data_IF_603786819888
#
_entry.id   IF_603786819888
#
_cell.length_a   1.000
_cell.length_b   1.000
_cell.length_c   1.000
_cell.angle_alpha   90.00
_cell.angle_beta   90.00
_cell.angle_gamma   90.00
#
_symmetry.space_group_name_H-M   'P 1'
#
loop_
_entity.id
_entity.type
_entity.pdbx_description
1 polymer ?
#
# COMPACT_ATOMS: atom_id res chain seq x y z
N UNK A 1 8.08 -18.07 -2.49
CA UNK A 1 8.07 -17.16 -1.29
C UNK A 1 7.16 -16.20 -0.58
N UNK A 2 6.05 -16.19 0.35
CA UNK A 2 5.17 -15.71 0.50
C UNK A 2 5.78 -13.92 0.85
N UNK A 3 5.47 -12.84 0.49
CA UNK A 3 5.08 -11.81 0.80
C UNK A 3 6.19 -11.35 1.89
N UNK A 4 5.18 -11.84 2.76
CA UNK A 4 5.67 -11.62 4.01
C UNK A 4 7.49 -12.44 3.92
N UNK A 5 7.50 -13.31 3.57
CA UNK A 5 9.04 -14.05 3.47
C UNK A 5 9.82 -13.45 2.91
N UNK A 6 9.44 -12.72 1.87
CA UNK A 6 10.50 -12.09 1.00
C UNK A 6 10.58 -10.46 1.42
N UNK A 7 9.88 -10.01 2.68
CA UNK A 7 10.20 -8.32 2.98
C UNK A 7 11.12 -8.91 4.33
N UNK A 8 11.27 -9.78 4.79
CA UNK A 8 11.86 -9.97 6.25
C UNK A 8 13.13 -10.42 5.65
N UNK A 9 13.61 -10.16 4.04
CA UNK A 9 14.83 -10.51 3.66
C UNK A 9 15.62 -9.16 3.41
N UNK A 10 14.95 -8.02 3.42
CA UNK A 10 15.48 -7.02 3.51
C UNK A 10 16.15 -6.18 4.52
N UNK A 11 17.68 -5.90 4.16
CA UNK A 11 18.53 -5.60 5.13
C UNK A 11 18.33 -4.19 5.74
N UNK A 12 17.79 -3.38 5.08
CA UNK A 12 17.30 -2.09 5.68
C UNK A 12 15.92 -1.83 5.69
N UNK A 13 14.90 -2.84 6.19
CA UNK A 13 13.46 -2.72 6.81
C UNK A 13 13.49 -2.20 8.02
N UNK A 14 12.52 -0.91 8.12
CA UNK A 14 11.95 -0.42 9.17
C UNK A 14 10.37 -0.72 9.24
N UNK A 15 10.20 -1.09 10.41
CA UNK A 15 8.49 -1.64 10.52
C UNK A 15 8.16 -0.81 11.60
N UNK A 16 6.69 -0.79 11.75
CA UNK A 16 6.02 0.06 12.27
C UNK A 16 5.81 -0.94 13.89
N UNK A 17 6.55 0.23 14.67
CA UNK A 17 6.90 -0.09 16.29
C UNK A 17 5.38 -0.88 16.89
N UNK A 18 4.46 -0.60 16.61
CA UNK A 18 3.10 -1.17 17.10
C UNK A 18 2.79 -2.36 16.42
N UNK A 19 3.68 -3.33 15.63
CA UNK A 19 3.49 -4.31 15.00
C UNK A 19 2.23 -4.23 13.73
N UNK A 20 1.68 -5.32 13.41
CA UNK A 20 1.07 -5.76 12.51
C UNK A 20 -0.17 -5.10 13.27
N UNK A 21 -1.30 -5.32 11.54
CA UNK A 21 -3.08 -5.24 12.12
C UNK A 21 -3.62 -6.46 12.44
N UNK A 22 -4.37 -6.10 13.23
CA UNK A 22 -5.95 -7.53 13.72
C UNK A 22 -6.38 -7.53 12.46
N UNK A 23 -7.41 -8.72 12.58
CA UNK A 23 -8.30 -8.81 11.02
C UNK A 23 -9.54 -8.07 11.48
N UNK A 24 -9.59 -7.54 13.14
CA UNK A 24 -10.55 -6.36 13.14
C UNK A 24 -10.26 -5.22 12.58
N UNK A 25 -8.95 -4.67 12.60
CA UNK A 25 -8.74 -3.42 12.43
C UNK A 25 -8.68 -3.29 10.20
N UNK A 26 -8.70 -4.33 9.89
CA UNK A 26 -8.78 -4.82 8.55
C UNK A 26 -10.10 -4.63 8.08
N UNK A 27 -10.80 -5.83 8.77
CA UNK A 27 -12.83 -5.58 8.43
C UNK A 27 -12.81 -4.16 8.60
N UNK A 28 -12.50 -3.12 9.13
CA UNK A 28 -12.98 -1.73 9.67
C UNK A 28 -12.52 -0.94 8.45
N UNK A 29 -11.07 -0.90 7.99
CA UNK A 29 -10.63 -0.10 7.04
C UNK A 29 -11.10 -0.67 5.64
N UNK A 30 -11.35 -2.01 5.01
CA UNK A 30 -12.57 -2.45 4.35
C UNK A 30 -13.79 -1.75 3.93
N UNK A 31 -14.37 -2.02 5.05
CA UNK A 31 -15.77 -1.10 5.51
C UNK A 31 -15.70 0.35 4.87
N UNK A 32 -14.68 0.81 5.72
CA UNK A 32 -14.04 2.33 5.74
C UNK A 32 -14.24 2.96 4.20
N UNK A 33 -13.29 2.11 3.17
CA UNK A 33 -13.25 2.48 2.04
C UNK A 33 -14.00 1.41 1.22
N UNK A 34 -14.75 0.96 1.42
CA UNK A 34 -16.03 0.37 0.54
C UNK A 34 -15.34 -0.59 -0.18
N UNK A 35 -14.35 -1.33 0.06
CA UNK A 35 -13.41 -2.48 -0.83
C UNK A 35 -13.34 -3.38 0.18
N UNK A 36 -12.60 -4.24 -0.80
CA UNK A 36 -11.38 -5.20 -0.28
C UNK A 36 -10.45 -5.57 -0.90
N UNK A 37 -9.36 -5.56 0.85
CA UNK A 37 -7.98 -5.72 0.23
C UNK A 37 -7.69 -7.27 -0.33
N UNK A 38 -6.44 -7.11 -1.26
CA UNK A 38 -5.96 -8.40 -1.97
C UNK A 38 -4.91 -9.32 -0.71
N UNK A 39 -5.09 -10.51 -0.49
CA UNK A 39 -4.37 -11.09 0.43
C UNK A 39 -2.96 -11.02 0.52
N UNK A 40 -2.17 -10.63 -0.50
CA UNK A 40 -0.67 -10.52 -0.46
C UNK A 40 -0.51 -8.96 0.60
N UNK A 41 -1.72 -8.09 0.39
CA UNK A 41 -1.39 -7.12 0.93
C UNK A 41 -2.57 -7.01 3.03
N UNK A 42 -3.68 -8.01 2.65
CA UNK A 42 -3.87 -8.45 4.28
C UNK A 42 -2.41 -9.05 5.08
N UNK A 43 -2.38 -10.01 4.48
CA UNK A 43 -0.73 -10.85 4.91
C UNK A 43 0.56 -9.56 5.42
N UNK A 44 0.82 -8.61 4.27
CA UNK A 44 1.48 -7.91 5.05
C UNK A 44 1.28 -6.86 5.86
N UNK A 45 -0.04 -6.60 5.87
CA UNK A 45 -0.25 -5.47 6.81
C UNK A 45 -0.52 -6.09 8.23
N UNK A 46 -0.80 -7.75 8.17
CA UNK A 46 -0.81 -8.61 9.48
C UNK A 46 0.02 -8.73 10.26
N UNK A 47 1.58 -8.40 9.38
CA UNK A 47 2.65 -9.14 9.78
C UNK A 47 2.90 -7.59 10.26
N UNK A 48 3.31 -6.50 9.17
CA UNK A 48 4.23 -5.89 9.30
C UNK A 48 3.51 -3.97 9.90
N UNK A 49 2.01 -4.00 9.91
CA UNK A 49 1.10 -3.11 9.79
C UNK A 49 1.97 -1.83 8.78
N UNK A 50 3.00 -1.60 8.80
CA UNK A 50 3.41 -0.79 7.29
C UNK A 50 4.48 -0.41 7.33
N UNK A 51 5.44 -0.73 6.15
CA UNK A 51 6.84 -0.48 6.32
C UNK A 51 7.36 0.83 5.44
N UNK A 52 8.71 0.96 6.10
CA UNK A 52 10.12 1.67 4.62
C UNK A 52 11.10 1.07 4.56
N UNK A 53 11.53 1.06 3.48
CA UNK A 53 12.56 0.31 2.78
C UNK A 53 13.11 1.36 1.83
N UNK A 54 14.99 0.94 1.69
CA UNK A 54 15.36 1.72 0.71
C UNK A 54 14.85 2.88 0.07
N UNK A 55 14.23 4.06 0.79
CA UNK A 55 13.72 5.13 0.54
C UNK A 55 12.60 4.97 0.21
N UNK A 56 11.56 3.36 0.00
CA UNK A 56 10.39 3.48 -0.09
C UNK A 56 8.96 3.20 1.38
N UNK A 57 8.01 3.95 1.18
CA UNK A 57 7.17 3.89 1.84
C UNK A 57 5.69 3.42 1.79
N UNK A 58 5.90 2.55 2.31
CA UNK A 58 4.84 1.50 2.02
C UNK A 58 3.32 2.11 3.27
N UNK A 59 2.18 2.28 2.78
CA UNK A 59 0.93 3.03 3.59
C UNK A 59 0.31 1.15 4.01
N UNK A 60 -0.11 1.62 5.15
CA UNK A 60 -0.64 -0.01 6.06
C UNK A 60 -1.96 0.54 6.73
N UNK A 61 -1.84 -0.40 7.83
CA UNK A 61 -2.60 0.15 9.42
C UNK A 61 -1.82 -0.34 10.38
N UNK A 62 -2.64 -0.24 11.63
CA UNK A 62 -2.03 -0.44 13.02
C UNK A 62 -1.08 1.14 12.81
N UNK A 63 -0.80 1.76 12.20
CA UNK A 63 -0.36 3.19 12.40
C UNK A 63 -1.11 4.33 11.98
N UNK A 64 -0.48 5.37 12.75
CA UNK A 64 -1.16 7.08 12.43
C UNK A 64 -0.44 7.87 11.73
N UNK A 65 -1.50 8.61 11.41
CA UNK A 65 -1.28 9.75 10.21
C UNK A 65 -0.50 9.29 8.90
N UNK A 66 0.22 10.19 7.86
CA UNK A 66 -0.17 9.84 6.46
C UNK A 66 0.28 8.47 6.13
N UNK A 67 1.23 7.80 6.61
CA UNK A 67 1.42 5.90 6.24
C UNK A 67 -0.24 5.03 6.78
N UNK A 68 -0.87 5.41 7.08
CA UNK A 68 -2.47 4.93 7.43
C UNK A 68 -2.97 4.87 6.04
N UNK A 69 -3.00 3.81 5.64
CA UNK A 69 -3.48 3.59 4.10
C UNK A 69 -5.27 4.33 4.29
N UNK A 70 -5.69 3.87 5.19
CA UNK A 70 -7.84 4.71 5.04
C UNK A 70 -7.30 6.41 4.97
N UNK A 71 -6.02 6.73 5.99
CA UNK A 71 -6.30 8.06 5.76
C UNK A 71 -5.57 8.93 4.49
N UNK A 72 -4.79 7.88 3.99
CA UNK A 72 -4.16 8.36 2.80
C UNK A 72 -5.02 8.63 1.33
N UNK A 73 -6.00 7.10 1.45
CA UNK A 73 -6.89 6.73 0.33
C UNK A 73 -7.96 7.70 0.59
N UNK A 74 -8.28 8.33 1.49
CA UNK A 74 -9.75 8.69 2.06
C UNK A 74 -9.27 10.54 1.47
N UNK A 75 -7.57 11.08 1.76
CA UNK A 75 -7.35 12.41 1.44
C UNK A 75 -7.17 12.43 0.27
N UNK A 76 -6.42 11.25 -0.40
CA UNK A 76 -5.74 11.55 -1.98
C UNK A 76 -7.80 11.05 -2.76
N UNK A 77 -8.78 10.61 -2.36
CA UNK A 77 -9.72 10.81 -3.26
C UNK A 77 -10.42 11.83 -2.31
N UNK A 78 -10.36 13.24 -1.56
CA UNK A 78 -10.91 14.03 -1.63
C UNK A 78 -9.85 15.48 -2.66
N UNK A 79 -8.83 14.69 -2.78
CA UNK A 79 -7.76 15.97 -3.48
C UNK A 79 -8.26 15.61 -5.03
N UNK A 80 -8.10 14.76 -5.31
CA UNK A 80 -8.34 14.06 -7.42
C UNK A 80 -9.22 13.68 -7.67
N UNK A 81 -10.36 14.33 -7.96
CA UNK A 81 -11.52 13.69 -8.53
C UNK A 81 -11.81 12.63 -9.60
N UNK A 82 -10.87 12.34 -10.42
CA UNK A 82 -9.71 11.24 -10.76
C UNK A 82 -9.75 10.25 -10.42
N UNK A 83 -9.21 10.34 -9.03
CA UNK A 83 -9.36 8.63 -8.00
C UNK A 83 -9.97 7.36 -8.08
N UNK A 84 -9.52 6.78 -8.53
CA UNK A 84 -10.51 5.63 -9.23
C UNK A 84 -11.08 4.96 -7.69
N UNK A 85 -12.51 4.81 -7.63
CA UNK A 85 -13.14 3.76 -6.82
C UNK A 85 -12.76 2.44 -7.15
N UNK A 86 -13.02 1.57 -5.56
CA UNK A 86 -12.12 0.52 -5.11
C UNK A 86 -10.30 0.14 -5.48
N UNK A 87 -9.98 1.39 -5.25
CA UNK A 87 -8.57 1.68 -5.09
C UNK A 87 -8.15 2.09 -3.61
N UNK A 88 -7.18 1.87 -2.83
CA UNK A 88 -6.64 2.17 -2.07
C UNK A 88 -4.89 2.82 -2.73
N UNK A 89 -4.37 3.48 -2.07
CA UNK A 89 -2.59 4.03 -2.12
C UNK A 89 -2.02 2.90 -1.33
N UNK A 90 -0.76 2.16 -1.87
CA UNK A 90 0.17 1.73 -1.35
C UNK A 90 1.12 2.35 -1.26
N UNK A 91 1.56 3.84 -2.02
CA UNK A 91 3.11 4.58 -1.71
C UNK A 91 2.58 5.81 -2.39
N UNK A 92 3.19 6.97 -1.83
CA UNK A 92 2.78 8.27 -2.18
C UNK A 92 4.33 8.56 -2.45
N UNK A 93 4.83 8.72 -3.80
CA UNK A 93 5.82 8.29 -4.04
C UNK A 93 6.82 10.30 -3.87
N UNK A 94 5.93 11.38 -3.31
CA UNK A 94 6.23 12.44 -2.74
C UNK A 94 6.69 13.61 -4.14
N UNK A 95 6.58 12.79 -5.47
CA UNK A 95 7.13 13.94 -6.98
C UNK A 95 5.53 13.78 -7.20
N UNK A 96 5.71 15.38 -7.96
CA UNK A 96 4.30 15.62 -9.25
C UNK A 96 3.10 14.35 -8.62
N UNK A 97 2.87 14.59 -7.28
CA UNK A 97 1.37 13.86 -7.10
C UNK A 97 1.20 12.39 -7.31
N UNK A 98 2.41 11.77 -7.78
CA UNK A 98 2.20 10.43 -8.18
C UNK A 98 2.14 9.33 -7.46
N UNK A 99 0.70 8.90 -7.25
CA UNK A 99 0.40 7.83 -6.22
C UNK A 99 0.79 6.13 -7.00
N UNK A 100 1.39 5.26 -6.24
CA UNK A 100 1.04 3.86 -6.51
C UNK A 100 -0.02 3.48 -5.61
N UNK A 101 -1.57 2.48 -6.27
CA UNK A 101 -2.31 2.45 -5.94
C UNK A 101 -2.68 0.59 -6.42
N UNK A 102 -3.55 0.38 -5.86
CA UNK A 102 -3.71 -1.41 -5.81
C UNK A 102 -5.56 -1.50 -5.83
N UNK A 103 -6.16 -2.60 -6.22
CA UNK A 103 -7.58 -2.70 -7.00
C UNK A 103 -7.46 -3.79 -5.81
N UNK A 104 -9.07 -4.39 -5.91
CA UNK A 104 -9.69 -5.73 -5.00
C UNK A 104 -8.66 -6.67 -5.54
N UNK A 105 -8.31 -6.67 -6.41
CA UNK A 105 -7.62 -8.05 -7.41
C UNK A 105 -6.63 -8.47 -6.84
N UNK A 106 -5.12 -6.92 -6.58
CA UNK A 106 -4.02 -7.07 -6.33
C UNK A 106 -2.98 -6.10 -6.74
N UNK A 107 -3.57 -5.89 -8.59
CA UNK A 107 -3.02 -5.14 -9.69
C UNK A 107 -2.71 -3.76 -9.01
N UNK A 108 -1.42 -3.66 -9.33
CA UNK A 108 -0.78 -2.29 -8.66
C UNK A 108 -0.56 -1.30 -9.89
N UNK A 109 -1.06 0.18 -9.69
CA UNK A 109 -1.08 0.70 -10.96
C UNK A 109 -0.30 2.55 -10.37
N UNK A 110 0.55 2.79 -11.25
CA UNK A 110 0.82 4.87 -10.83
C UNK A 110 -0.58 5.14 -11.18
N UNK A 111 -0.99 6.47 -10.58
CA UNK A 111 -1.96 7.35 -11.06
C UNK A 111 -1.48 8.58 -10.70
N UNK A 112 -1.45 9.44 -11.33
CA UNK A 112 -1.21 11.36 -11.54
C UNK A 112 -1.96 11.74 -12.61
N UNK A 113 -2.75 12.68 -11.53
CA UNK A 113 -4.19 13.43 -12.17
C UNK A 113 -5.08 12.31 -12.69
N UNK A 114 -5.48 12.42 -13.82
CA UNK A 114 -6.66 11.60 -14.74
C UNK A 114 -5.68 10.37 -15.09
N UNK A 115 -4.82 10.04 -15.15
CA UNK A 115 -3.85 9.26 -16.05
C UNK A 115 -3.45 8.17 -15.00
N UNK A 116 -3.85 6.97 -15.12
CA UNK A 116 -3.82 5.52 -14.30
C UNK A 116 -3.18 4.43 -15.59
N UNK A 117 -1.80 4.13 -15.01
CA UNK A 117 -1.23 2.54 -15.60
C UNK A 117 -0.82 2.16 -15.11
N UNK A 118 -1.36 0.68 -15.33
CA UNK A 118 -0.78 -0.35 -14.85
C UNK A 118 0.60 -1.18 -14.84
N UNK A 119 1.43 -1.03 -13.74
CA UNK A 119 2.60 -1.28 -13.25
C UNK A 119 2.80 -2.86 -13.38
N UNK A 120 2.39 -3.75 -12.36
CA UNK A 120 2.06 -5.09 -12.55
C UNK A 120 1.20 -5.71 -11.57
N UNK A 121 0.79 -7.31 -11.82
CA UNK A 121 -0.48 -7.75 -11.16
C UNK A 121 -0.10 -8.07 -9.82
N UNK A 122 0.80 -7.76 -8.80
CA UNK A 122 0.81 -8.19 -7.48
C UNK A 122 1.59 -7.73 -6.81
N UNK A 123 1.49 -7.04 -5.38
CA UNK A 123 2.16 -6.78 -4.25
C UNK A 123 3.69 -7.05 -4.27
N UNK A 124 3.71 -8.53 -4.39
CA UNK A 124 4.78 -9.14 -4.54
C UNK A 124 5.53 -9.00 -6.35
N UNK A 125 5.15 -8.10 -7.14
CA UNK A 125 5.80 -8.33 -8.39
C UNK A 125 6.45 -6.74 -8.50
N UNK A 126 5.36 -5.79 -7.73
CA UNK A 126 5.62 -4.36 -6.84
C UNK A 126 7.03 -4.57 -6.05
N UNK A 127 7.09 -5.53 -5.04
CA UNK A 127 8.22 -5.26 -4.31
C UNK A 127 9.85 -5.81 -4.77
N UNK A 128 9.35 -6.96 -5.67
CA UNK A 128 10.59 -6.75 -7.51
C UNK A 128 11.05 -5.83 -7.97
N UNK A 129 10.57 -4.70 -8.17
CA UNK A 129 10.29 -3.51 -8.84
C UNK A 129 11.22 -2.44 -7.85
N UNK A 130 11.15 -2.58 -6.81
CA UNK A 130 11.05 -1.81 -5.76
C UNK A 130 12.79 -2.47 -4.91
N UNK A 131 12.53 -3.38 -5.80
CA UNK A 131 14.16 -3.88 -5.09
C UNK A 131 15.56 -3.78 -6.46
N UNK A 132 14.80 -3.91 -7.54
CA UNK A 132 15.77 -3.67 -8.48
C UNK A 132 16.21 -2.13 -9.00
N UNK A 133 15.47 -1.14 -8.19
CA UNK A 133 15.37 0.41 -8.95
C UNK A 133 16.82 0.67 -7.78
N UNK A 134 16.72 0.36 -6.71
CA UNK A 134 17.83 0.34 -5.37
C UNK A 134 19.17 -0.64 -5.27
#
# INVERSE_FOLDING_TARGET
MSIVERIKKIEELDTNLKGGASEEQIIRAEKRLELKFPEEYKDYVKEFGAISFLGNEWTGLNVDGYLNVVNMTEEERALNEFFPKKYFVIENIGVDRMLVISDEKGKIYTIQYDKKELICNSLSEYLDICLEEN
#
